data_IF_962541139394
#
_entry.id   IF_962541139394
#
_cell.length_a   1.000
_cell.length_b   1.000
_cell.length_c   1.000
_cell.angle_alpha   90.00
_cell.angle_beta   90.00
_cell.angle_gamma   90.00
#
_symmetry.space_group_name_H-M   'P 1'
#
loop_
_entity.id
_entity.type
_entity.pdbx_description
1 polymer ?
#
# COMPACT_ATOMS: atom_id res chain seq x y z
N UNK A 1 7.86 -7.40 3.78
CA UNK A 1 8.20 -5.89 3.92
C UNK A 1 7.40 -5.15 4.83
N UNK A 2 7.93 -4.53 5.92
CA UNK A 2 7.45 -3.65 6.97
C UNK A 2 7.64 -2.58 6.45
N UNK A 3 5.98 -1.98 6.27
CA UNK A 3 5.80 -0.65 6.26
C UNK A 3 5.05 0.53 7.14
N UNK A 4 5.14 1.84 7.14
CA UNK A 4 4.32 2.38 7.70
C UNK A 4 3.68 3.66 7.26
N UNK A 5 1.93 3.68 7.04
CA UNK A 5 1.51 4.34 6.32
C UNK A 5 1.53 5.65 6.42
N UNK A 6 1.60 7.13 5.80
CA UNK A 6 1.74 8.67 6.07
C UNK A 6 0.30 8.80 6.38
N UNK A 7 -0.96 8.65 6.09
CA UNK A 7 -2.04 8.56 6.29
C UNK A 7 -2.74 9.88 5.45
N UNK A 8 -1.83 10.03 4.23
CA UNK A 8 -2.16 10.74 3.53
C UNK A 8 -2.81 10.33 1.83
N UNK A 9 -3.66 11.09 1.85
CA UNK A 9 -4.66 10.91 0.40
C UNK A 9 -3.73 11.61 -0.97
N UNK A 10 -3.13 11.69 -1.73
CA UNK A 10 -3.12 12.60 -2.89
C UNK A 10 -3.38 12.04 -3.96
N UNK A 11 -3.64 12.54 -5.05
CA UNK A 11 -3.82 12.31 -6.52
C UNK A 11 -2.28 11.81 -7.22
N UNK A 12 -2.40 11.12 -8.20
CA UNK A 12 -0.89 10.71 -8.89
C UNK A 12 -0.94 9.33 -9.29
N UNK A 13 0.24 8.79 -10.05
CA UNK A 13 0.42 7.57 -10.87
C UNK A 13 1.15 6.94 -9.59
N UNK A 14 0.91 5.27 -9.55
CA UNK A 14 0.91 4.44 -8.45
C UNK A 14 2.36 3.53 -8.90
N UNK A 15 3.47 3.74 -8.09
CA UNK A 15 4.50 3.52 -8.14
C UNK A 15 4.41 1.67 -7.99
N UNK A 16 3.39 1.03 -7.42
CA UNK A 16 3.40 -0.52 -7.28
C UNK A 16 1.98 -0.71 -8.36
N UNK A 17 2.32 -1.37 -9.40
CA UNK A 17 1.40 -2.19 -10.58
C UNK A 17 1.54 -3.25 -10.81
N UNK A 18 0.49 -4.17 -10.76
CA UNK A 18 0.20 -5.65 -10.48
C UNK A 18 -0.63 -6.23 -11.84
N UNK A 19 -0.99 -7.35 -11.75
CA UNK A 19 -1.72 -7.92 -12.84
C UNK A 19 -3.35 -7.46 -12.00
N UNK A 20 -3.59 -6.89 -10.97
CA UNK A 20 -4.71 -7.17 -10.14
C UNK A 20 -4.86 -5.66 -9.72
N UNK A 21 -3.91 -4.84 -9.48
CA UNK A 21 -4.12 -3.52 -9.52
C UNK A 21 -2.96 -2.28 -10.73
N UNK A 22 -3.49 -1.70 -11.40
CA UNK A 22 -3.01 -0.80 -12.22
C UNK A 22 -3.79 0.71 -12.18
N UNK A 23 -3.19 1.89 -12.11
CA UNK A 23 -3.44 2.91 -12.22
C UNK A 23 -2.13 3.59 -13.33
N UNK A 24 -2.55 3.91 -14.15
CA UNK A 24 -1.69 4.12 -15.03
C UNK A 24 -1.73 5.63 -15.88
N UNK A 25 -3.22 6.36 -14.92
CA UNK A 25 -3.68 7.67 -15.65
C UNK A 25 -3.77 8.47 -14.51
N UNK A 26 -3.59 8.32 -13.82
CA UNK A 26 -3.56 8.80 -12.28
C UNK A 26 -4.66 8.09 -11.12
N UNK A 27 -4.34 8.27 -9.99
CA UNK A 27 -5.31 7.48 -8.99
C UNK A 27 -5.15 8.60 -7.79
N UNK A 28 -6.25 8.34 -7.00
CA UNK A 28 -5.95 8.41 -5.05
C UNK A 28 -4.57 7.38 -4.88
N UNK A 29 -3.79 8.01 -4.26
CA UNK A 29 -2.70 7.30 -3.53
C UNK A 29 -2.39 7.27 -2.37
N UNK A 30 -1.86 6.87 -1.57
CA UNK A 30 -1.24 7.15 -0.10
C UNK A 30 0.34 6.45 -0.18
N UNK A 31 1.35 7.70 0.70
CA UNK A 31 2.97 7.54 0.65
C UNK A 31 2.52 6.28 1.59
N UNK A 32 3.29 5.27 1.71
CA UNK A 32 3.57 4.25 2.65
C UNK A 32 5.69 4.64 2.61
N UNK A 33 6.27 4.17 4.19
CA UNK A 33 7.78 4.36 4.06
C UNK A 33 7.94 2.94 4.61
N UNK A 34 9.26 2.48 3.71
CA UNK A 34 9.77 1.31 4.06
C UNK A 34 10.44 0.87 5.62
N UNK A 35 10.40 0.13 6.45
CA UNK A 35 11.04 -0.03 7.56
C UNK A 35 12.52 -1.12 7.28
N UNK A 36 13.66 -1.09 7.26
CA UNK A 36 14.25 0.40 8.05
C UNK A 36 14.47 1.36 7.38
N UNK A 37 14.51 1.58 6.16
CA UNK A 37 15.35 2.22 5.00
C UNK A 37 14.51 3.59 4.80
N UNK A 38 13.31 3.81 5.58
CA UNK A 38 12.81 4.88 5.04
C UNK A 38 12.55 4.83 3.41
N UNK A 39 12.13 4.04 2.67
CA UNK A 39 12.11 4.39 1.63
C UNK A 39 10.39 4.68 1.12
N UNK A 40 10.23 5.92 0.63
CA UNK A 40 8.85 6.40 0.26
C UNK A 40 8.64 5.43 -0.59
N UNK A 41 6.97 4.96 -0.73
CA UNK A 41 6.66 4.07 -1.86
C UNK A 41 4.84 5.12 -2.06
N UNK A 42 4.96 5.69 -3.11
CA UNK A 42 3.55 6.07 -3.40
C UNK A 42 2.42 4.47 -3.99
N UNK A 43 1.37 4.85 -3.80
CA UNK A 43 0.63 3.31 -3.71
C UNK A 43 -0.61 3.76 -3.76
N UNK A 44 -1.67 3.08 -4.42
CA UNK A 44 -3.02 3.03 -4.63
C UNK A 44 -3.85 2.54 -3.73
N UNK A 45 -4.88 2.52 -3.07
CA UNK A 45 -5.54 1.68 -2.47
C UNK A 45 -5.70 0.33 -2.45
N UNK A 46 -5.94 0.16 -3.71
CA UNK A 46 -6.16 -1.41 -4.23
C UNK A 46 -4.67 -2.16 -4.28
N UNK A 47 -3.87 -1.40 -4.62
CA UNK A 47 -2.53 -1.97 -4.85
C UNK A 47 -1.55 -2.20 -3.52
N UNK A 48 -2.40 -1.47 -2.39
CA UNK A 48 -1.90 -1.23 -0.96
C UNK A 48 -2.77 -2.72 -0.31
N UNK A 49 -3.75 -2.24 -0.61
CA UNK A 49 -4.83 -3.82 -0.10
C UNK A 49 -4.21 -5.37 -0.19
N UNK A 50 -3.87 -5.06 -2.18
CA UNK A 50 -3.16 -6.40 -2.39
C UNK A 50 -1.81 -6.65 -1.68
N UNK A 51 -1.00 -5.72 -1.64
CA UNK A 51 0.41 -6.08 -0.96
C UNK A 51 0.35 -6.47 0.62
N UNK A 52 -0.81 -5.88 1.35
CA UNK A 52 -1.68 -6.73 2.38
C UNK A 52 -1.85 -7.83 2.55
N UNK A 53 -2.72 -8.24 1.87
CA UNK A 53 -3.49 -9.32 1.39
C UNK A 53 -2.95 -10.72 1.57
N UNK A 54 -1.95 -10.60 0.51
CA UNK A 54 -1.02 -11.56 -0.08
C UNK A 54 0.22 -11.38 1.44
N UNK A 55 0.11 -10.39 2.39
CA UNK A 55 1.41 -10.87 3.12
C UNK A 55 2.79 -10.56 2.63
N UNK A 56 2.68 -9.83 1.57
CA UNK A 56 4.34 -9.30 0.40
C UNK A 56 4.30 -7.82 1.41
N UNK A 57 3.53 -7.44 2.26
CA UNK A 57 3.93 -5.85 2.90
C UNK A 57 3.14 -6.27 4.27
N UNK A 58 3.59 -5.73 5.48
CA UNK A 58 3.25 -5.60 6.96
C UNK A 58 3.04 -4.37 7.51
N UNK A 59 2.08 -3.74 8.28
CA UNK A 59 1.80 -2.90 9.12
C UNK A 59 1.81 -3.26 10.50
N UNK A 60 3.36 -2.71 11.49
CA UNK A 60 3.16 -3.21 12.75
C UNK A 60 2.00 -2.48 13.82
N UNK A 61 1.24 -3.11 14.28
CA UNK A 61 0.20 -2.86 15.28
C UNK A 61 -0.77 -2.90 14.45
N UNK A 62 -0.91 -3.64 12.87
CA UNK A 62 -2.46 -3.51 12.64
C UNK A 62 -2.70 -5.02 12.28
N UNK A 63 -3.80 -4.97 13.36
CA UNK A 63 -3.84 -6.34 13.66
C UNK A 63 -5.05 -6.70 12.11
N UNK A 64 -4.71 -7.49 11.49
CA UNK A 64 -5.29 -7.92 9.92
C UNK A 64 -6.84 -7.97 10.70
N UNK A 65 -7.51 -7.19 10.04
CA UNK A 65 -9.37 -7.56 10.07
C UNK A 65 -9.24 -9.16 9.88
N UNK A 66 -10.11 -9.69 10.62
CA UNK A 66 -10.19 -11.09 10.78
C UNK A 66 -11.33 -11.16 9.60
N UNK A 67 -11.18 -11.60 8.06
CA UNK A 67 -12.19 -11.60 7.41
C UNK A 67 -13.41 -12.47 8.57
N UNK A 68 -14.65 -12.70 8.87
CA UNK A 68 -15.60 -13.31 9.46
C UNK A 68 -16.18 -13.64 8.20
N UNK A 69 -16.04 -14.79 8.18
CA UNK A 69 -16.39 -15.82 7.26
C UNK A 69 -18.38 -15.64 7.31
#
# INVERSE_FOLDING_TARGET
>A
MKIEPSGVVMFGICAVQTSVCVAKEGAPITAVWTVPNRTQINVCSACLNEQLRTGKWIIEGARPAAVAQ
#
